data_IF_568168711771
#
_entry.id   IF_568168711771
#
_cell.length_a   1.000
_cell.length_b   1.000
_cell.length_c   1.000
_cell.angle_alpha   90.00
_cell.angle_beta   90.00
_cell.angle_gamma   90.00
#
_symmetry.space_group_name_H-M   'P 1'
#
loop_
_entity.id
_entity.type
_entity.pdbx_description
1 polymer ?
#
# COMPACT_ATOMS: atom_id res chain seq x y z
N UNK A 1 -16.36 11.22 2.68
CA UNK A 1 -15.85 10.06 2.89
C UNK A 1 -14.48 10.04 3.46
N UNK A 2 -13.94 10.39 4.87
CA UNK A 2 -12.81 10.43 5.90
C UNK A 2 -12.25 8.92 6.19
N UNK A 3 -11.32 8.39 5.12
CA UNK A 3 -10.74 7.33 4.94
C UNK A 3 -9.70 7.46 6.26
N UNK A 4 -9.96 6.17 6.87
CA UNK A 4 -8.96 6.80 7.92
C UNK A 4 -7.55 5.74 7.74
N UNK A 5 -6.33 6.68 7.43
CA UNK A 5 -5.23 6.01 7.09
C UNK A 5 -4.11 5.43 7.78
N UNK A 6 -4.00 4.33 8.55
CA UNK A 6 -2.83 3.55 9.45
C UNK A 6 -1.96 3.90 8.60
N UNK A 7 -0.46 3.40 8.80
CA UNK A 7 0.59 2.84 8.05
C UNK A 7 0.51 1.53 7.44
N UNK A 8 -0.27 0.28 7.85
CA UNK A 8 -1.05 -0.33 7.73
C UNK A 8 -2.04 -0.17 5.84
N UNK A 9 -2.87 0.81 6.49
CA UNK A 9 -3.87 1.21 5.41
C UNK A 9 -3.09 2.28 4.17
N UNK A 10 -1.72 2.63 4.16
CA UNK A 10 -0.68 3.54 3.25
C UNK A 10 -0.81 2.19 2.19
N UNK A 11 -0.26 1.29 2.59
CA UNK A 11 0.14 0.17 1.34
C UNK A 11 -1.22 -0.63 1.41
N UNK A 12 -2.29 -0.66 2.08
CA UNK A 12 -3.20 -1.44 1.58
C UNK A 12 -4.10 -0.15 0.85
N UNK A 13 -4.02 1.20 0.48
CA UNK A 13 -4.85 2.57 0.01
C UNK A 13 -3.72 2.01 -1.04
N UNK A 14 -2.48 1.61 -1.51
CA UNK A 14 -1.70 1.70 -3.01
C UNK A 14 -2.23 0.65 -3.26
N UNK A 15 -2.31 -0.70 -2.68
CA UNK A 15 -3.00 -1.83 -3.08
C UNK A 15 -4.64 -1.73 -4.04
N UNK A 16 -5.48 -0.89 -3.48
CA UNK A 16 -6.73 -0.35 -3.31
C UNK A 16 -6.82 0.71 -4.36
N UNK A 17 -6.07 1.75 -4.71
CA UNK A 17 -5.48 2.65 -5.53
C UNK A 17 -5.50 1.73 -6.76
N UNK A 18 -4.40 0.64 -6.84
CA UNK A 18 -4.56 -0.18 -7.56
C UNK A 18 -5.73 -1.03 -8.29
N UNK A 19 -6.39 -1.27 -7.22
CA UNK A 19 -7.70 -1.75 -8.01
C UNK A 19 -8.78 -1.47 -8.98
N UNK A 20 -8.77 0.02 -9.03
CA UNK A 20 -9.16 0.63 -9.87
C UNK A 20 -8.28 1.20 -11.47
N UNK A 21 -6.51 1.23 -11.02
CA UNK A 21 -5.78 1.16 -11.79
C UNK A 21 -6.02 -0.29 -12.78
N UNK A 22 -6.26 -1.38 -12.04
CA UNK A 22 -5.87 -2.89 -12.22
C UNK A 22 -6.77 -3.22 -12.96
N UNK A 23 -8.10 -2.89 -12.93
CA UNK A 23 -9.69 -3.18 -13.88
C UNK A 23 -9.48 -2.46 -14.95
N UNK A 24 -8.56 -1.29 -15.10
CA UNK A 24 -8.06 -0.63 -16.76
C UNK A 24 -7.46 -1.37 -17.30
N UNK A 25 -6.31 -1.47 -16.46
CA UNK A 25 -5.10 -2.14 -17.45
C UNK A 25 -5.67 -3.66 -17.44
N UNK A 26 -6.50 -4.13 -17.44
CA UNK A 26 -7.49 -5.54 -17.95
C UNK A 26 -8.03 -5.40 -18.72
N UNK A 27 -8.70 -3.64 -18.74
CA UNK A 27 -9.90 -3.35 -19.57
C UNK A 27 -9.13 -3.16 -20.96
N UNK A 28 -8.00 -2.27 -20.85
CA UNK A 28 -8.02 -1.17 -22.00
C UNK A 28 -6.15 -1.85 -22.55
N UNK A 29 -5.89 -2.29 -23.63
CA UNK A 29 -4.96 -2.41 -24.70
C UNK A 29 -4.49 -1.29 -24.98
N UNK A 30 -4.56 -0.53 -23.85
CA UNK A 30 -3.62 1.33 -24.73
C UNK A 30 -1.94 0.78 -24.60
N UNK A 31 -1.35 0.82 -25.63
CA UNK A 31 -0.16 0.43 -25.68
C UNK A 31 0.93 1.31 -24.91
N UNK A 32 0.65 2.46 -23.74
CA UNK A 32 1.52 2.82 -22.86
C UNK A 32 2.11 2.08 -21.89
N UNK A 33 2.19 0.95 -21.36
CA UNK A 33 2.44 -0.26 -20.68
C UNK A 33 3.28 -1.27 -21.21
N UNK A 34 4.57 -0.49 -22.49
CA UNK A 34 5.74 -1.32 -22.70
C UNK A 34 6.48 -1.75 -22.52
N UNK A 35 6.64 -0.42 -21.18
CA UNK A 35 8.10 -0.68 -19.93
C UNK A 35 7.39 -1.05 -18.96
N UNK A 36 6.74 -1.51 -18.41
CA UNK A 36 6.49 -1.15 -16.93
C UNK A 36 6.22 -3.17 -16.83
N UNK A 37 6.23 -4.11 -17.03
CA UNK A 37 6.66 -4.91 -16.34
C UNK A 37 7.90 -5.83 -16.58
N UNK A 38 8.63 -6.82 -15.97
CA UNK A 38 10.11 -6.80 -16.36
C UNK A 38 9.98 -7.97 -17.85
N UNK A 39 11.07 -7.11 -18.84
CA UNK A 39 10.92 -7.28 -20.28
C UNK A 39 10.90 -8.37 -20.93
N UNK A 40 11.02 -9.37 -20.32
CA UNK A 40 10.85 -10.88 -20.43
C UNK A 40 9.67 -12.38 -20.37
N UNK A 41 8.69 -11.55 -19.11
CA UNK A 41 7.35 -12.23 -18.38
C UNK A 41 6.35 -12.27 -19.54
N UNK A 42 5.88 -13.71 -19.70
CA UNK A 42 4.50 -13.17 -20.37
C UNK A 42 3.21 -13.03 -19.80
N UNK A 43 2.84 -11.71 -20.39
CA UNK A 43 1.79 -11.35 -19.30
C UNK A 43 0.53 -12.19 -18.92
N UNK A 44 -0.06 -12.05 -17.82
CA UNK A 44 -1.16 -12.83 -17.80
C UNK A 44 -2.62 -12.65 -18.65
N UNK A 45 -3.18 -14.12 -18.72
CA UNK A 45 -4.31 -13.54 -19.28
C UNK A 45 -5.59 -12.91 -18.90
N UNK A 46 -6.42 -12.19 -19.10
CA UNK A 46 -7.63 -12.00 -18.80
C UNK A 46 -8.31 -12.91 -17.57
N UNK A 47 -8.54 -14.15 -18.01
CA UNK A 47 -9.05 -15.20 -16.98
C UNK A 47 -8.19 -15.69 -15.77
N UNK A 48 -6.52 -15.30 -15.93
CA UNK A 48 -5.95 -15.46 -14.68
C UNK A 48 -5.77 -14.43 -14.11
N UNK A 49 -5.91 -13.08 -14.57
CA UNK A 49 -6.32 -11.41 -13.72
C UNK A 49 -7.85 -11.77 -12.90
N UNK A 50 -8.68 -12.20 -13.84
CA UNK A 50 -10.08 -12.85 -12.61
C UNK A 50 -9.71 -13.63 -11.69
N UNK A 51 -9.26 -14.57 -11.62
CA UNK A 51 -8.39 -16.00 -11.01
C UNK A 51 -7.45 -14.78 -9.59
N UNK A 52 -6.79 -14.02 -10.32
CA UNK A 52 -6.06 -12.98 -8.91
C UNK A 52 -6.63 -12.63 -8.17
N UNK A 53 -7.63 -11.60 -9.27
CA UNK A 53 -8.47 -10.88 -8.67
C UNK A 53 -9.55 -11.44 -7.36
N UNK A 54 -9.83 -13.09 -7.65
CA UNK A 54 -10.66 -13.86 -6.77
C UNK A 54 -9.44 -14.06 -5.13
N UNK A 55 -8.21 -14.58 -5.34
CA UNK A 55 -7.38 -15.06 -4.65
C UNK A 55 -7.14 -13.48 -3.79
N UNK A 56 -7.25 -12.58 -4.38
CA UNK A 56 -7.05 -10.87 -3.63
C UNK A 56 -8.39 -10.74 -2.97
N UNK A 57 -9.08 -11.13 -2.97
CA UNK A 57 -10.48 -10.71 -2.50
C UNK A 57 -10.64 -10.70 -0.96
N UNK A 58 -10.02 -11.40 -0.02
CA UNK A 58 -10.23 -11.73 1.24
C UNK A 58 -9.04 -10.37 2.05
N UNK A 59 -7.72 -10.56 1.40
CA UNK A 59 -6.92 -9.25 1.78
C UNK A 59 -7.77 -7.49 1.64
N UNK A 60 -8.95 -7.64 0.45
CA UNK A 60 -9.18 -6.61 0.49
C UNK A 60 -10.47 -6.01 0.89
N UNK A 61 -11.28 -7.46 1.53
CA UNK A 61 -12.82 -7.49 2.91
C UNK A 61 -12.08 -7.56 3.96
N UNK A 62 -10.50 -7.44 3.93
CA UNK A 62 -10.21 -7.53 5.55
C UNK A 62 -9.63 -5.89 5.56
N UNK A 63 -8.72 -5.56 4.89
CA UNK A 63 -8.70 -4.14 4.96
C UNK A 63 -10.07 -2.98 4.83
N UNK A 64 -11.26 -3.82 4.29
CA UNK A 64 -12.19 -2.92 4.38
C UNK A 64 -12.89 -2.50 5.60
N UNK A 65 -12.71 -3.92 6.60
CA UNK A 65 -12.79 -4.30 8.34
C UNK A 65 -12.66 -2.45 9.01
N UNK A 66 -11.34 -2.54 8.68
CA UNK A 66 -10.56 -1.07 9.28
C UNK A 66 -11.51 0.25 8.54
N UNK A 67 -12.30 0.29 7.80
CA UNK A 67 -12.89 1.68 7.12
C UNK A 67 -14.13 1.73 8.21
N UNK A 68 -14.09 1.05 8.56
CA UNK A 68 -15.94 1.09 9.54
C UNK A 68 -15.65 0.90 10.94
N UNK A 69 -14.16 1.10 11.64
CA UNK A 69 -14.13 0.95 12.91
C UNK A 69 -13.13 2.35 13.35
N UNK A 70 -13.95 3.70 13.54
CA UNK A 70 -12.90 4.36 13.61
C UNK A 70 -12.13 4.44 14.90
N UNK A 71 -11.01 5.01 14.40
CA UNK A 71 -9.79 5.49 15.02
C UNK A 71 -9.22 4.67 16.72
N UNK A 72 -10.43 4.06 17.37
CA UNK A 72 -10.42 3.75 19.23
C UNK A 72 -9.60 2.67 19.69
N UNK A 73 -9.94 2.02 18.96
CA UNK A 73 -9.21 0.23 19.09
C UNK A 73 -7.95 -0.38 18.99
N UNK A 74 -7.38 -0.13 17.70
CA UNK A 74 -6.64 -0.61 17.37
C UNK A 74 -4.88 -0.09 17.59
N UNK A 75 -4.60 0.83 18.51
CA UNK A 75 -3.30 0.70 19.03
C UNK A 75 -3.04 -0.52 20.12
N UNK A 76 -3.85 -0.94 20.64
CA UNK A 76 -3.46 -2.01 21.28
C UNK A 76 -3.84 -3.62 20.76
N UNK A 77 -4.09 -3.65 19.92
CA UNK A 77 -4.14 -5.03 18.74
C UNK A 77 -3.09 -4.88 17.51
N UNK A 78 -1.86 -4.01 17.25
CA UNK A 78 -1.14 -3.90 16.05
C UNK A 78 -0.58 -5.18 15.65
N UNK A 79 0.08 -5.74 17.06
CA UNK A 79 0.60 -7.44 16.75
C UNK A 79 -0.02 -8.51 16.21
N UNK A 80 -1.93 -8.37 16.54
CA UNK A 80 -2.50 -9.35 16.32
C UNK A 80 -2.99 -8.73 15.03
N UNK A 81 -3.44 -7.58 14.59
CA UNK A 81 -3.97 -7.77 13.34
C UNK A 81 -2.91 -7.50 12.46
N UNK A 82 -1.46 -7.51 12.86
CA UNK A 82 -0.49 -7.83 11.82
C UNK A 82 -0.45 -9.06 11.59
N UNK A 83 -0.47 -10.05 12.28
CA UNK A 83 -0.40 -11.36 12.57
C UNK A 83 -1.47 -12.15 11.53
N UNK A 84 -2.70 -11.60 11.76
CA UNK A 84 -3.96 -11.89 10.76
C UNK A 84 -3.92 -11.41 9.20
N UNK A 85 -3.09 -10.29 9.11
CA UNK A 85 -2.75 -9.71 7.74
C UNK A 85 -2.00 -10.69 6.84
N UNK A 86 -0.89 -11.31 7.45
CA UNK A 86 0.15 -11.96 7.17
C UNK A 86 -0.04 -13.68 7.18
N UNK A 87 -1.24 -13.61 8.11
CA UNK A 87 -1.97 -15.15 7.50
C UNK A 87 -3.02 -15.02 6.72
N UNK A 88 -3.28 -14.11 6.12
CA UNK A 88 -4.05 -13.85 4.53
C UNK A 88 -3.49 -13.78 3.34
N UNK A 89 -2.40 -13.53 3.83
CA UNK A 89 -1.35 -13.05 2.72
C UNK A 89 -0.50 -14.25 2.45
N UNK A 90 -0.07 -15.23 3.41
CA UNK A 90 0.25 -16.67 3.11
C UNK A 90 -0.73 -17.51 2.18
N UNK A 91 -2.33 -17.19 3.05
CA UNK A 91 -3.40 -17.59 1.87
C UNK A 91 -3.59 -17.02 0.30
N UNK A 92 -2.98 -16.28 0.34
CA UNK A 92 -2.98 -15.51 -1.26
C UNK A 92 -2.02 -16.13 -1.74
N UNK A 93 -0.57 -16.05 -1.53
CA UNK A 93 0.85 -16.70 -1.96
C UNK A 93 0.15 -18.21 -2.32
N UNK A 94 -0.57 -18.79 -1.37
CA UNK A 94 -0.65 -20.67 -2.38
C UNK A 94 -2.36 -20.63 -3.04
N UNK A 95 -2.90 -18.92 -3.06
CA UNK A 95 -4.21 -19.46 -4.32
C UNK A 95 -3.18 -19.05 -5.17
N UNK A 96 -2.13 -18.03 -5.96
CA UNK A 96 -1.27 -17.92 -6.59
C UNK A 96 -0.19 -18.24 -6.97
N UNK A 97 0.18 -19.97 -6.47
CA UNK A 97 1.09 -20.41 -6.25
C UNK A 97 1.38 -21.03 -7.81
N UNK A 98 0.39 -21.38 -8.49
CA UNK A 98 0.68 -21.75 -9.76
C UNK A 98 0.68 -21.34 -10.99
N UNK A 99 0.97 -19.70 -11.14
CA UNK A 99 0.64 -18.49 -11.93
C UNK A 99 2.08 -18.32 -11.69
N UNK A 100 2.39 -18.38 -12.82
CA UNK A 100 3.88 -18.36 -14.02
C UNK A 100 3.61 -17.25 -14.69
N UNK A 101 2.60 -16.23 -15.10
CA UNK A 101 2.57 -15.29 -16.02
C UNK A 101 2.82 -13.72 -14.97
N UNK A 102 2.97 -12.92 -15.73
CA UNK A 102 3.14 -11.52 -14.64
C UNK A 102 2.35 -10.99 -14.97
N UNK A 103 2.01 -10.33 -13.32
CA UNK A 103 0.75 -9.48 -13.39
C UNK A 103 1.05 -8.42 -12.06
N UNK A 104 0.46 -6.85 -12.54
CA UNK A 104 1.05 -6.33 -11.75
C UNK A 104 0.12 -6.59 -10.42
N UNK A 105 -0.54 -7.46 -10.32
CA UNK A 105 -1.68 -7.19 -9.06
C UNK A 105 -1.09 -8.17 -7.93
N UNK A 106 -0.01 -9.00 -8.97
CA UNK A 106 0.60 -10.15 -7.44
C UNK A 106 1.84 -9.42 -7.26
N UNK A 107 2.73 -8.66 -7.94
CA UNK A 107 3.90 -7.88 -8.11
C UNK A 107 3.58 -6.63 -6.55
N UNK A 108 2.39 -6.07 -6.85
CA UNK A 108 1.72 -5.27 -5.57
C UNK A 108 1.36 -5.88 -4.69
N UNK A 109 1.16 -6.70 -4.79
CA UNK A 109 0.86 -7.29 -3.14
C UNK A 109 2.09 -8.03 -2.91
N UNK A 110 2.77 -8.78 -3.19
CA UNK A 110 4.53 -8.98 -2.79
C UNK A 110 5.10 -7.75 -2.78
N UNK A 111 5.13 -6.48 -3.07
CA UNK A 111 5.69 -5.90 -3.05
C UNK A 111 5.59 -4.94 -1.04
N UNK A 112 4.06 -5.29 -1.03
CA UNK A 112 3.45 -4.10 -0.33
C UNK A 112 3.55 -5.35 1.05
N UNK A 113 3.54 -6.39 0.79
CA UNK A 113 3.15 -7.93 1.83
C UNK A 113 4.52 -8.50 2.09
N UNK A 114 5.09 -8.73 1.23
CA UNK A 114 6.36 -9.89 1.15
C UNK A 114 7.25 -9.54 2.08
N UNK A 115 8.15 -7.97 1.73
CA UNK A 115 9.05 -7.99 3.03
C UNK A 115 8.48 -7.99 4.33
N UNK A 116 7.33 -7.63 4.66
CA UNK A 116 6.63 -7.45 5.72
C UNK A 116 6.39 -8.57 6.48
N UNK A 117 5.43 -9.19 5.84
CA UNK A 117 5.26 -10.74 6.50
C UNK A 117 6.13 -11.85 6.37
N UNK A 118 7.63 -11.45 5.75
CA UNK A 118 8.61 -12.15 5.40
C UNK A 118 9.94 -11.82 6.47
N UNK A 119 10.95 -11.14 5.68
CA UNK A 119 12.59 -10.69 6.41
C UNK A 119 12.17 -9.92 7.29
N UNK A 120 11.15 -8.89 7.31
CA UNK A 120 10.54 -7.56 7.95
C UNK A 120 9.75 -7.86 9.57
N UNK A 121 9.31 -9.44 9.19
CA UNK A 121 8.37 -9.76 10.30
C UNK A 121 8.34 -9.45 11.77
N UNK A 122 9.43 -9.96 11.61
CA UNK A 122 10.18 -9.97 13.34
C UNK A 122 9.98 -7.92 13.77
N UNK A 123 10.70 -7.28 12.99
CA UNK A 123 10.91 -6.04 13.02
C UNK A 123 9.55 -5.11 12.92
N UNK A 124 8.85 -5.74 12.21
CA UNK A 124 7.00 -5.03 12.24
C UNK A 124 6.45 -5.48 13.99
N UNK A 125 6.89 -6.93 14.43
CA UNK A 125 6.33 -7.32 15.76
C UNK A 125 6.64 -6.29 16.69
N UNK A 126 7.93 -6.17 17.06
CA UNK A 126 8.74 -5.23 17.79
C UNK A 126 8.15 -4.00 17.75
N UNK A 127 8.10 -3.37 16.75
CA UNK A 127 7.59 -1.87 16.37
C UNK A 127 5.98 -2.13 16.52
N UNK A 128 5.12 -2.93 16.47
CA UNK A 128 4.03 -2.99 16.78
C UNK A 128 3.11 -1.60 17.95
N UNK A 129 3.35 -2.03 18.56
CA UNK A 129 3.31 -1.12 20.21
C UNK A 129 3.31 0.22 19.99
N UNK A 130 4.53 0.36 19.38
CA UNK A 130 5.04 1.75 19.55
C UNK A 130 4.34 2.48 18.05
N UNK A 131 3.94 1.79 16.93
CA UNK A 131 3.06 2.35 15.66
C UNK A 131 1.68 2.61 16.56
N UNK A 132 1.37 1.31 17.18
CA UNK A 132 0.33 2.13 17.68
C UNK A 132 -0.09 3.28 18.40
N UNK A 133 1.18 3.54 19.41
CA UNK A 133 1.03 4.77 19.80
C UNK A 133 0.87 5.99 19.13
N UNK A 134 1.85 5.92 18.12
CA UNK A 134 2.04 7.23 17.47
C UNK A 134 0.67 7.27 16.51
N UNK A 135 -0.08 6.05 16.22
CA UNK A 135 -1.51 6.15 15.58
C UNK A 135 -2.34 7.26 16.61
N UNK A 136 -1.99 7.43 17.69
CA UNK A 136 -2.70 7.95 18.84
C UNK A 136 -2.14 9.31 18.93
N UNK A 137 -1.18 10.05 18.41
CA UNK A 137 -0.74 11.13 18.63
C UNK A 137 -1.70 12.15 17.71
N UNK A 138 -1.83 13.34 18.12
CA UNK A 138 -2.74 14.21 17.31
C UNK A 138 -2.10 14.55 16.17
N UNK A 139 -0.46 15.09 16.16
CA UNK A 139 0.32 15.57 15.03
C UNK A 139 0.14 14.43 14.20
N UNK A 140 -0.14 13.02 14.39
CA UNK A 140 -0.04 12.10 13.36
C UNK A 140 -0.81 11.86 12.59
N UNK A 141 -2.21 12.38 13.68
CA UNK A 141 -3.29 12.17 13.18
C UNK A 141 -3.95 13.14 11.79
N UNK A 142 -3.18 14.34 12.58
CA UNK A 142 -3.14 15.21 11.47
C UNK A 142 -2.36 15.15 9.94
N UNK A 143 -1.49 14.86 9.85
CA UNK A 143 -0.45 14.00 8.71
C UNK A 143 -1.46 13.56 7.91
N UNK A 144 -2.37 12.09 9.16
CA UNK A 144 -2.98 11.16 8.13
C UNK A 144 -4.20 12.23 7.40
N UNK A 145 -4.72 13.17 8.30
CA UNK A 145 -5.89 13.61 8.05
C UNK A 145 -5.85 14.42 6.34
N UNK A 146 -4.92 15.33 6.93
CA UNK A 146 -4.10 16.45 5.58
C UNK A 146 -4.09 15.39 4.00
N UNK A 147 -3.31 14.50 4.27
CA UNK A 147 -3.28 12.86 3.16
C UNK A 147 -4.68 12.26 2.58
N UNK A 148 -5.65 12.26 3.76
CA UNK A 148 -6.67 11.63 3.14
C UNK A 148 -7.55 12.94 2.43
N UNK A 149 -7.64 13.86 2.63
CA UNK A 149 -8.24 15.11 2.39
C UNK A 149 -7.61 14.97 0.94
N UNK A 150 -6.35 14.96 0.44
CA UNK A 150 -5.79 15.01 -0.22
C UNK A 150 -5.75 14.22 -1.66
N UNK A 151 -5.71 13.25 -0.98
CA UNK A 151 -6.03 12.21 -1.94
C UNK A 151 -7.23 12.28 -2.29
N UNK A 152 -8.25 12.32 -1.53
CA UNK A 152 -9.88 12.78 -1.69
C UNK A 152 -10.26 13.72 -2.66
N UNK A 153 -9.16 14.57 -2.68
CA UNK A 153 -9.39 15.87 -3.78
C UNK A 153 -8.46 15.79 -5.03
N UNK A 154 -7.14 14.89 -5.45
CA UNK A 154 -6.56 14.27 -5.95
C UNK A 154 -7.68 13.34 -6.80
N UNK A 155 -8.39 12.42 -6.01
CA UNK A 155 -9.46 11.49 -6.62
C UNK A 155 -10.34 12.41 -7.45
N UNK A 156 -10.76 13.73 -7.73
CA UNK A 156 -11.59 14.25 -9.00
C UNK A 156 -10.99 14.77 -9.67
N UNK A 157 -9.81 14.77 -9.62
CA UNK A 157 -8.89 14.72 -10.94
C UNK A 157 -8.32 14.10 -11.61
N UNK A 158 -9.10 12.51 -11.59
CA UNK A 158 -8.86 11.62 -12.11
C UNK A 158 -9.34 11.68 -13.72
N UNK A 159 -8.79 11.55 -15.04
CA UNK A 159 -9.26 11.24 -16.31
C UNK A 159 -9.61 10.27 -16.66
N UNK A 160 -10.63 9.71 -16.64
CA UNK A 160 -10.71 8.67 -17.77
C UNK A 160 -9.80 8.00 -18.58
N UNK A 161 -9.03 6.79 -18.07
CA UNK A 161 -7.76 6.15 -19.05
C UNK A 161 -6.98 7.31 -19.16
N UNK A 162 -6.40 8.43 -18.78
CA UNK A 162 -5.08 8.98 -18.41
C UNK A 162 -5.06 9.35 -17.34
N UNK A 163 -4.06 8.55 -16.49
CA UNK A 163 -3.52 8.62 -14.81
C UNK A 163 -2.57 9.31 -14.05
N UNK A 164 -1.93 9.93 -15.53
CA UNK A 164 -0.44 9.96 -15.26
C UNK A 164 -0.16 11.58 -13.96
N UNK A 165 -1.74 12.51 -14.39
CA UNK A 165 -1.17 13.61 -13.36
C UNK A 165 -2.00 13.11 -11.77
N UNK A 166 -2.93 12.34 -12.13
CA UNK A 166 -3.60 11.49 -10.57
C UNK A 166 -2.09 11.07 -10.08
N UNK A 167 -1.38 9.97 -10.36
CA UNK A 167 -0.23 9.63 -10.06
C UNK A 167 0.58 10.05 -9.63
N UNK A 168 1.16 11.68 -10.51
CA UNK A 168 1.73 12.89 -9.83
C UNK A 168 1.67 13.48 -8.40
N UNK A 169 0.09 13.32 -8.66
CA UNK A 169 -0.53 14.17 -7.21
C UNK A 169 0.04 13.32 -6.13
N UNK A 170 -0.44 12.03 -5.98
CA UNK A 170 -0.80 10.87 -5.37
C UNK A 170 0.83 10.70 -4.93
N UNK A 171 1.66 10.77 -5.91
CA UNK A 171 3.44 11.01 -5.68
C UNK A 171 3.75 12.23 -4.81
N UNK A 172 3.32 13.21 -4.67
CA UNK A 172 3.49 14.91 -3.89
C UNK A 172 2.72 14.10 -3.09
N UNK A 173 1.60 13.57 -2.79
CA UNK A 173 0.69 13.32 -1.57
C UNK A 173 1.59 12.87 -0.70
N UNK A 174 1.74 11.43 -1.00
CA UNK A 174 2.63 10.70 -0.57
C UNK A 174 4.11 10.83 0.60
N UNK A 175 4.83 12.38 -0.73
CA UNK A 175 6.22 12.99 -0.09
C UNK A 175 5.84 13.59 0.91
N UNK A 176 4.33 14.23 0.59
CA UNK A 176 4.64 15.70 2.10
C UNK A 176 3.68 14.43 2.98
N UNK A 177 3.47 13.71 3.59
CA UNK A 177 3.05 12.68 4.70
C UNK A 177 3.94 11.87 4.75
N UNK A 178 4.57 11.60 3.86
CA UNK A 178 5.76 10.76 4.72
C UNK A 178 6.84 11.43 5.44
N UNK A 179 7.43 13.07 4.61
CA UNK A 179 7.82 14.16 5.89
C UNK A 179 7.12 14.49 7.05
N UNK A 180 5.76 14.66 7.04
CA UNK A 180 5.23 15.15 7.99
C UNK A 180 5.20 13.97 9.18
N UNK A 181 5.43 12.40 9.14
CA UNK A 181 5.13 11.61 9.69
C UNK A 181 6.53 11.16 10.35
N UNK A 182 7.60 11.69 9.55
CA UNK A 182 9.19 11.39 9.62
C UNK A 182 9.41 11.86 11.05
N UNK A 183 9.54 12.67 11.74
CA UNK A 183 9.57 13.60 13.02
C UNK A 183 8.99 12.95 14.39
N UNK A 184 7.84 12.37 13.53
CA UNK A 184 7.25 12.07 14.35
C UNK A 184 7.37 10.32 15.01
N UNK A 185 7.55 9.68 14.04
CA UNK A 185 7.82 8.02 13.77
C UNK A 185 9.25 8.22 15.02
N UNK A 186 10.57 9.06 14.20
CA UNK A 186 11.57 9.13 14.67
C UNK A 186 11.32 9.44 16.45
N UNK A 187 10.97 10.67 16.36
CA UNK A 187 11.03 10.56 17.99
C UNK A 187 9.89 9.79 19.04
N UNK A 188 9.24 9.21 18.35
CA UNK A 188 8.24 7.52 18.97
C UNK A 188 9.03 6.75 19.30
N UNK A 189 9.61 6.36 18.13
CA UNK A 189 9.89 4.55 18.17
C UNK A 189 11.41 4.37 17.61
N UNK A 190 12.38 5.76 17.32
CA UNK A 190 13.68 5.73 16.80
C UNK A 190 13.75 5.61 15.63
N UNK A 191 14.81 5.58 14.74
CA UNK A 191 15.23 5.77 13.31
C UNK A 191 15.40 4.17 12.63
N UNK A 192 15.18 3.10 13.61
CA UNK A 192 14.97 1.61 13.29
C UNK A 192 13.36 1.46 12.66
N UNK A 193 12.56 2.05 13.20
CA UNK A 193 11.06 2.06 12.78
C UNK A 193 10.94 2.89 11.46
N UNK A 194 11.73 4.06 11.28
CA UNK A 194 11.72 5.02 10.40
C UNK A 194 12.11 3.90 9.09
N UNK A 195 13.10 3.32 9.31
CA UNK A 195 13.79 2.54 8.09
C UNK A 195 12.73 1.50 7.74
N UNK A 196 12.40 1.04 8.82
CA UNK A 196 11.21 0.05 8.39
C UNK A 196 10.11 1.04 7.69
N UNK A 197 9.25 1.16 8.20
CA UNK A 197 8.11 2.12 6.96
C UNK A 197 8.45 2.62 5.79
N UNK A 198 9.84 3.02 5.63
CA UNK A 198 11.06 3.51 4.43
C UNK A 198 10.60 2.61 3.73
N UNK A 199 11.73 1.36 3.95
CA UNK A 199 11.84 0.05 3.49
C UNK A 199 10.25 -0.68 2.36
N UNK A 200 9.38 -0.74 3.52
CA UNK A 200 8.42 -1.06 2.65
C UNK A 200 7.79 -0.43 2.19
N UNK A 201 7.61 0.85 2.57
CA UNK A 201 7.66 2.34 1.42
C UNK A 201 7.65 2.05 -0.22
N UNK A 202 9.11 1.84 -0.51
CA UNK A 202 10.05 2.02 -1.35
C UNK A 202 9.69 1.03 -2.22
N UNK A 203 9.44 0.24 -1.65
CA UNK A 203 9.35 -1.31 -2.16
C UNK A 203 8.25 -1.58 -2.97
N UNK A 204 6.79 -1.45 -2.15
CA UNK A 204 5.37 -0.75 -3.01
C UNK A 204 5.76 0.43 -4.43
N UNK A 205 5.58 1.23 -4.00
CA UNK A 205 6.07 2.59 -4.72
C UNK A 205 6.83 2.20 -6.05
N UNK A 206 7.87 1.26 -5.75
CA UNK A 206 8.87 0.60 -7.12
C UNK A 206 7.62 -0.24 -8.03
N UNK A 207 6.50 -0.79 -7.59
CA UNK A 207 5.94 -1.37 -8.55
C UNK A 207 4.43 -0.51 -8.42
N UNK A 208 4.00 0.18 -7.75
CA UNK A 208 2.66 1.01 -8.33
C UNK A 208 2.79 2.50 -8.70
N UNK A 209 4.04 3.42 -8.59
CA UNK A 209 4.34 4.49 -8.74
C UNK A 209 5.91 4.63 -9.37
N UNK A 210 6.76 3.51 -10.43
CA UNK A 210 8.51 3.73 -10.54
C UNK A 210 8.46 4.89 -10.68
N UNK A 211 7.60 5.92 -11.18
CA UNK A 211 8.17 7.64 -11.64
C UNK A 211 8.03 8.45 -10.91
N UNK A 212 7.66 8.27 -9.34
CA UNK A 212 7.52 8.85 -7.86
C UNK A 212 9.10 8.78 -7.01
N UNK A 213 9.22 9.93 -7.44
CA UNK A 213 10.46 10.27 -6.56
C UNK A 213 10.33 10.97 -4.86
N UNK A 214 10.50 9.92 -4.21
CA UNK A 214 10.34 10.33 -2.85
C UNK A 214 11.57 10.37 -1.85
N UNK A 215 13.02 11.13 -2.78
CA UNK A 215 13.97 11.40 -2.40
C UNK A 215 14.07 11.69 -1.01
N UNK A 216 12.80 12.65 -1.41
CA UNK A 216 13.08 13.76 -0.61
C UNK A 216 12.52 14.08 1.24
N UNK A 217 11.59 12.79 1.26
CA UNK A 217 10.44 12.25 2.22
C UNK A 217 11.35 11.16 2.83
N UNK A 218 12.63 10.45 2.37
CA UNK A 218 12.98 9.24 2.63
C UNK A 218 14.46 9.51 3.15
N UNK A 219 14.99 10.56 3.33
CA UNK A 219 16.21 10.80 3.32
C UNK A 219 16.08 11.58 4.97
#
# INVERSE_FOLDING_TARGET
>A
MIIDWTCYQMLLAAVLIMKGYLISVATGDNGSDKNRLSSNAMKCSRYTEESISKCLQPILDYAGKFQNTGAVELPLQGANIFKELCDIYAHFKVCTQDISCSSISLEAIDASYGYMCGAGYKLFEDYATCFGEVEAENNYVECKNEASIAITSAQKTKIPNDYNQYFELLCKIMDHYLRCCHPIINRHCGQGAWELVRTVTLDSLRVTMPTCDLHNALL
#
